data_IF_777121988625
#
_entry.id   IF_777121988625
#
_cell.length_a   1.000
_cell.length_b   1.000
_cell.length_c   1.000
_cell.angle_alpha   90.00
_cell.angle_beta   90.00
_cell.angle_gamma   90.00
#
_symmetry.space_group_name_H-M   'P 1'
#
loop_
_entity.id
_entity.type
_entity.pdbx_description
1 polymer ?
#
# COMPACT_ATOMS: atom_id res chain seq x y z
N UNK A 1 21.18 2.79 -1.14
CA UNK A 1 20.33 2.14 -0.36
C UNK A 1 18.82 2.18 -1.22
N UNK A 2 18.43 0.33 -1.51
CA UNK A 2 17.51 0.40 -2.47
C UNK A 2 16.36 0.60 -1.57
N UNK A 3 15.21 1.52 -2.20
CA UNK A 3 14.19 1.45 -1.48
C UNK A 3 12.87 1.07 -2.50
N UNK A 4 12.25 0.37 -1.48
CA UNK A 4 10.86 -1.03 -2.19
C UNK A 4 9.83 0.62 -2.22
N UNK A 5 9.54 0.95 -3.50
CA UNK A 5 8.17 1.86 -3.58
C UNK A 5 6.62 0.91 -3.79
N UNK A 6 6.00 0.88 -2.67
CA UNK A 6 4.21 0.16 -2.64
C UNK A 6 3.59 1.06 -2.59
N UNK A 7 2.65 1.13 -3.75
CA UNK A 7 1.17 1.91 -3.75
C UNK A 7 0.32 1.05 -3.06
N UNK A 8 -0.47 1.91 -2.39
CA UNK A 8 -1.58 1.03 -1.61
C UNK A 8 -2.98 1.50 -1.78
N UNK A 9 -3.61 1.59 -2.04
CA UNK A 9 -5.19 1.91 -2.23
C UNK A 9 -5.38 2.45 -1.18
N UNK A 10 -5.31 2.77 0.05
CA UNK A 10 -5.70 3.02 1.22
C UNK A 10 -7.21 2.39 1.62
N UNK A 11 -7.12 1.38 1.16
CA UNK A 11 -8.79 0.40 1.36
C UNK A 11 -8.33 -0.02 3.17
N UNK A 12 -9.92 -0.30 3.37
CA UNK A 12 -9.66 -0.91 4.93
C UNK A 12 -8.60 -1.86 5.20
N UNK A 13 -8.30 -2.76 4.58
CA UNK A 13 -7.30 -3.43 4.80
C UNK A 13 -5.93 -2.91 5.21
N UNK A 14 -5.46 -1.83 4.14
CA UNK A 14 -4.51 -1.76 3.65
C UNK A 14 -4.21 0.37 4.18
N UNK A 15 -4.95 0.55 4.44
CA UNK A 15 -5.04 2.22 5.30
C UNK A 15 -4.10 2.89 5.91
N UNK A 16 -3.43 3.44 5.62
CA UNK A 16 -2.36 4.84 6.40
C UNK A 16 -2.51 4.88 7.89
N UNK A 17 -4.24 4.57 8.51
CA UNK A 17 -4.96 4.60 9.60
C UNK A 17 -4.25 3.32 10.72
N UNK A 18 -4.52 2.43 9.77
CA UNK A 18 -4.52 0.98 10.33
C UNK A 18 -3.35 0.93 11.07
N UNK A 19 -3.30 0.63 11.91
CA UNK A 19 -2.30 -0.06 13.00
C UNK A 19 -1.15 -1.28 12.62
N UNK A 20 -2.43 -2.03 12.58
CA UNK A 20 -1.74 -3.84 12.52
C UNK A 20 -1.18 -3.81 11.18
N UNK A 21 -1.64 -3.30 10.10
CA UNK A 21 -0.67 -3.08 8.67
C UNK A 21 0.80 -2.24 9.01
N UNK A 22 0.73 -1.33 9.73
CA UNK A 22 1.96 -0.62 9.53
C UNK A 22 2.72 -1.44 10.72
N UNK A 23 2.18 -1.80 11.89
CA UNK A 23 2.73 -3.03 12.47
C UNK A 23 3.47 -3.52 11.54
N UNK A 24 2.99 -4.82 10.98
CA UNK A 24 3.46 -5.79 9.58
C UNK A 24 4.32 -5.08 8.75
N UNK A 25 4.01 -4.15 8.20
CA UNK A 25 5.25 -3.12 7.50
C UNK A 25 6.69 -2.97 7.80
N UNK A 26 6.56 -2.42 9.07
CA UNK A 26 7.41 -2.16 10.05
C UNK A 26 8.62 -3.53 10.16
N UNK A 27 7.98 -4.73 10.81
CA UNK A 27 8.36 -5.98 11.13
C UNK A 27 8.74 -6.75 9.68
N UNK A 28 8.40 -6.30 8.53
CA UNK A 28 8.84 -6.88 7.20
C UNK A 28 10.14 -5.99 7.08
N UNK A 29 9.85 -4.72 7.16
CA UNK A 29 11.28 -3.76 6.82
C UNK A 29 12.00 -3.83 7.68
N UNK A 30 12.11 -4.45 8.96
CA UNK A 30 13.18 -4.86 10.03
C UNK A 30 13.74 -6.12 9.48
N UNK A 31 12.84 -6.90 9.19
CA UNK A 31 13.26 -8.58 9.22
C UNK A 31 14.05 -8.54 7.00
N UNK A 32 13.68 -7.83 6.42
CA UNK A 32 14.91 -7.74 5.31
C UNK A 32 15.47 -6.16 4.99
N UNK A 33 15.82 -5.54 6.17
CA UNK A 33 16.67 -4.34 6.54
C UNK A 33 16.90 -3.76 5.29
N UNK A 34 15.30 -3.04 4.38
CA UNK A 34 14.83 -2.33 3.37
C UNK A 34 14.21 -1.21 3.68
N UNK A 35 14.56 -0.33 3.56
CA UNK A 35 13.71 1.04 3.55
C UNK A 35 12.21 0.65 2.43
N UNK A 36 10.53 0.53 3.30
CA UNK A 36 10.06 0.75 2.15
C UNK A 36 9.26 1.90 2.56
N UNK A 37 8.51 2.43 1.31
CA UNK A 37 8.28 4.02 0.94
C UNK A 37 6.40 3.51 0.88
N UNK A 38 5.59 3.78 1.89
CA UNK A 38 4.47 3.40 1.31
C UNK A 38 3.33 4.84 0.93
N UNK A 39 3.23 4.44 -0.43
CA UNK A 39 2.77 5.98 -1.45
C UNK A 39 1.09 5.78 -1.32
N UNK A 40 0.34 6.36 -0.72
CA UNK A 40 -1.14 6.47 -0.64
C UNK A 40 -1.52 6.73 -2.07
N UNK A 41 -2.73 6.73 -2.78
CA UNK A 41 -3.32 6.76 -3.75
C UNK A 41 -4.39 7.82 -3.15
N UNK A 42 -4.76 9.06 -3.52
CA UNK A 42 -5.75 10.04 -2.99
C UNK A 42 -7.12 9.99 -3.33
N UNK A 43 -7.83 9.95 -2.36
CA UNK A 43 -9.35 9.27 -1.85
C UNK A 43 -10.35 9.52 -3.14
N UNK A 44 -10.15 9.14 -4.34
CA UNK A 44 -11.15 9.20 -5.67
C UNK A 44 -10.62 8.09 -6.62
N UNK A 45 -9.45 7.47 -6.52
CA UNK A 45 -8.64 7.15 -6.91
C UNK A 45 -9.24 5.21 -8.23
N UNK A 46 -10.49 5.33 -7.31
CA UNK A 46 -10.89 4.28 -8.29
C UNK A 46 -11.77 4.24 -10.00
N UNK A 47 -11.73 5.92 -10.07
CA UNK A 47 -11.58 6.39 -11.51
C UNK A 47 -10.55 6.38 -12.66
N UNK A 48 -9.38 5.70 -11.79
CA UNK A 48 -8.23 5.51 -12.57
C UNK A 48 -7.86 4.32 -12.32
N UNK A 49 -8.30 3.34 -11.75
CA UNK A 49 -7.21 1.90 -11.40
C UNK A 49 -7.79 0.78 -12.53
N UNK A 50 -6.93 0.77 -13.59
CA UNK A 50 -7.44 -0.18 -14.96
C UNK A 50 -7.90 -1.41 -14.29
N UNK A 51 -7.21 -1.95 -13.13
CA UNK A 51 -7.25 -3.20 -12.90
C UNK A 51 -9.25 -3.46 -12.32
N UNK A 52 -9.53 -2.72 -12.19
CA UNK A 52 -10.91 -2.59 -11.72
C UNK A 52 -11.77 -2.72 -12.67
N UNK A 53 -11.62 -2.30 -13.87
CA UNK A 53 -11.85 -2.27 -15.24
C UNK A 53 -12.35 -3.77 -16.09
N UNK A 54 -11.14 -4.54 -15.49
CA UNK A 54 -11.25 -6.14 -15.88
C UNK A 54 -11.53 -6.77 -14.99
N UNK A 55 -11.66 -6.40 -13.54
CA UNK A 55 -12.80 -7.65 -13.12
C UNK A 55 -13.93 -7.46 -12.47
N UNK A 56 -14.69 -5.69 -13.20
CA UNK A 56 -15.94 -5.64 -12.98
C UNK A 56 -17.11 -6.45 -14.17
N UNK A 57 -16.90 -7.78 -13.99
CA UNK A 57 -18.06 -8.78 -14.84
C UNK A 57 -18.33 -9.88 -13.84
#
# INVERSE_FOLDING_TARGET
MEIIQLKVDNGSESSGVRTQFLNRMVAFADSTGKTIQLLYYPPYHSKYNPIERCWGI
#
